data_IF_324872243257
#
_entry.id   IF_324872243257
#
_cell.length_a   1.000
_cell.length_b   1.000
_cell.length_c   1.000
_cell.angle_alpha   90.00
_cell.angle_beta   90.00
_cell.angle_gamma   90.00
#
_symmetry.space_group_name_H-M   'P 1'
#
loop_
_entity.id
_entity.type
_entity.pdbx_description
1 polymer ?
#
# COMPACT_ATOMS: atom_id res chain seq x y z
N UNK A 1 10.86 -42.54 -61.40
CA UNK A 1 9.45 -42.94 -60.70
C UNK A 1 10.16 -43.30 -59.19
N UNK A 2 10.38 -42.16 -58.11
CA UNK A 2 10.49 -42.30 -56.97
C UNK A 2 9.57 -42.91 -55.84
N UNK A 3 9.71 -44.16 -55.70
CA UNK A 3 8.30 -44.87 -54.81
C UNK A 3 8.84 -44.35 -53.11
N UNK A 4 7.94 -43.28 -52.95
CA UNK A 4 7.64 -42.55 -51.52
C UNK A 4 7.22 -44.21 -50.38
N UNK A 5 8.27 -44.31 -49.18
CA UNK A 5 7.70 -45.18 -48.51
C UNK A 5 7.15 -44.14 -47.70
N UNK A 6 5.61 -45.39 -47.41
CA UNK A 6 4.45 -45.02 -46.43
C UNK A 6 5.38 -45.13 -44.63
N UNK A 7 4.95 -43.88 -44.20
CA UNK A 7 5.04 -44.33 -42.25
C UNK A 7 4.57 -45.40 -41.82
N UNK A 8 5.47 -45.79 -40.99
CA UNK A 8 4.67 -47.30 -40.41
C UNK A 8 3.56 -46.55 -38.90
N UNK A 9 2.61 -47.55 -38.96
CA UNK A 9 1.96 -46.86 -37.64
C UNK A 9 2.25 -47.23 -36.51
N UNK A 10 3.68 -47.57 -36.45
CA UNK A 10 4.11 -47.83 -35.01
C UNK A 10 5.40 -46.82 -34.68
N UNK A 11 5.30 -46.15 -36.03
CA UNK A 11 6.44 -44.93 -36.06
C UNK A 11 6.05 -43.53 -35.54
N UNK A 12 4.33 -43.70 -36.61
CA UNK A 12 3.74 -42.42 -35.70
C UNK A 12 3.16 -42.67 -34.35
N UNK A 13 2.92 -43.58 -33.71
CA UNK A 13 2.69 -43.86 -32.23
C UNK A 13 3.99 -43.85 -31.48
N UNK A 14 5.26 -43.78 -31.34
CA UNK A 14 6.48 -43.62 -31.12
C UNK A 14 6.53 -42.29 -31.09
N UNK A 15 6.58 -41.70 -32.35
CA UNK A 15 6.70 -39.76 -32.11
C UNK A 15 5.31 -39.22 -31.33
N UNK A 16 4.21 -39.82 -31.58
CA UNK A 16 3.14 -39.13 -30.72
C UNK A 16 3.49 -39.06 -29.00
N UNK A 17 4.18 -40.61 -28.84
CA UNK A 17 4.54 -40.62 -27.31
C UNK A 17 5.62 -39.42 -27.09
N UNK A 18 6.53 -39.51 -27.55
CA UNK A 18 8.16 -38.52 -27.96
C UNK A 18 7.15 -37.15 -27.51
N UNK A 19 6.73 -36.50 -28.88
CA UNK A 19 5.53 -35.45 -28.74
C UNK A 19 5.01 -35.09 -27.30
N UNK A 20 4.10 -36.14 -26.62
CA UNK A 20 3.43 -35.94 -25.50
C UNK A 20 4.31 -35.77 -24.05
N UNK A 21 5.42 -36.47 -24.04
CA UNK A 21 6.43 -36.20 -23.26
C UNK A 21 7.10 -34.92 -23.18
N UNK A 22 7.15 -34.46 -24.08
CA UNK A 22 8.26 -32.94 -24.70
C UNK A 22 7.22 -31.85 -24.01
N UNK A 23 5.60 -32.02 -24.34
CA UNK A 23 5.04 -31.56 -23.91
C UNK A 23 4.54 -30.98 -22.58
N UNK A 24 4.39 -32.27 -22.07
CA UNK A 24 4.59 -32.26 -20.32
C UNK A 24 5.78 -32.10 -19.67
N UNK A 25 6.81 -32.14 -20.32
CA UNK A 25 8.13 -31.25 -19.51
C UNK A 25 8.05 -29.89 -19.76
N UNK A 26 6.99 -29.20 -20.67
CA UNK A 26 7.53 -27.78 -20.71
C UNK A 26 6.19 -26.62 -20.14
N UNK A 27 5.17 -27.75 -19.53
CA UNK A 27 4.35 -26.90 -18.90
C UNK A 27 4.80 -26.33 -17.32
N UNK A 28 5.70 -27.07 -16.31
CA UNK A 28 5.43 -26.38 -15.53
C UNK A 28 6.76 -25.27 -15.13
N UNK A 29 7.56 -24.69 -16.29
CA UNK A 29 8.19 -23.74 -16.22
C UNK A 29 7.47 -22.32 -16.48
N UNK A 30 6.53 -22.55 -17.05
CA UNK A 30 5.52 -21.46 -17.52
C UNK A 30 5.02 -20.53 -16.09
N UNK A 31 4.40 -20.93 -15.35
CA UNK A 31 3.86 -20.64 -13.73
C UNK A 31 4.62 -19.93 -13.13
N UNK A 32 5.57 -20.30 -12.92
CA UNK A 32 7.30 -19.62 -12.32
C UNK A 32 7.29 -18.40 -12.85
N UNK A 33 7.85 -18.45 -14.17
CA UNK A 33 7.62 -17.65 -15.10
C UNK A 33 7.18 -16.22 -14.99
N UNK A 34 5.94 -16.96 -15.06
CA UNK A 34 4.47 -15.35 -14.93
C UNK A 34 4.59 -15.03 -13.58
N UNK A 35 5.26 -15.39 -12.44
CA UNK A 35 5.17 -15.11 -11.12
C UNK A 35 6.56 -14.64 -10.71
N UNK A 36 7.80 -14.55 -11.53
CA UNK A 36 8.83 -13.79 -11.48
C UNK A 36 8.70 -12.37 -12.07
N UNK A 37 7.85 -12.43 -13.26
CA UNK A 37 7.42 -11.43 -14.15
C UNK A 37 6.72 -10.50 -13.15
N UNK A 38 5.39 -11.04 -12.86
CA UNK A 38 4.50 -10.16 -12.09
C UNK A 38 5.02 -9.66 -11.01
N UNK A 39 5.94 -10.00 -10.11
CA UNK A 39 6.73 -9.73 -8.92
C UNK A 39 7.58 -8.90 -9.62
N UNK A 40 8.17 -8.80 -10.34
CA UNK A 40 9.16 -7.64 -11.00
C UNK A 40 8.76 -6.46 -11.33
N UNK A 41 7.29 -6.82 -12.11
CA UNK A 41 6.56 -5.47 -12.69
C UNK A 41 6.04 -5.10 -11.43
N UNK A 42 5.36 -5.30 -10.62
CA UNK A 42 4.80 -4.96 -9.24
C UNK A 42 6.32 -3.92 -8.26
N UNK A 43 7.44 -4.62 -8.41
CA UNK A 43 8.23 -3.58 -7.75
C UNK A 43 8.49 -2.74 -8.37
N UNK A 44 8.29 -2.45 -9.98
CA UNK A 44 9.00 -1.66 -10.93
C UNK A 44 7.62 -0.30 -10.17
N UNK A 45 6.50 -0.79 -10.32
CA UNK A 45 5.30 -0.11 -9.78
C UNK A 45 5.20 0.66 -8.25
N UNK A 46 5.53 -0.06 -7.72
CA UNK A 46 5.94 0.50 -6.17
C UNK A 46 7.24 1.14 -5.91
N UNK A 47 8.28 1.33 -6.98
CA UNK A 47 8.90 1.97 -6.73
C UNK A 47 8.61 3.37 -7.89
N UNK A 48 7.93 3.27 -8.90
CA UNK A 48 7.06 4.65 -9.21
C UNK A 48 6.15 5.30 -8.42
N UNK A 49 5.43 4.90 -7.74
CA UNK A 49 4.54 5.37 -6.42
C UNK A 49 5.39 5.96 -5.24
N UNK A 50 6.62 5.42 -5.08
CA UNK A 50 7.37 6.04 -4.38
C UNK A 50 7.92 7.21 -4.80
N UNK A 51 8.54 7.30 -5.89
CA UNK A 51 8.85 8.61 -6.55
C UNK A 51 7.58 9.72 -7.20
N UNK A 52 6.71 9.43 -7.25
CA UNK A 52 5.76 9.73 -7.54
C UNK A 52 5.12 11.22 -5.97
N UNK A 53 5.38 9.70 -5.10
CA UNK A 53 4.99 10.55 -3.58
C UNK A 53 5.90 11.29 -3.13
N UNK A 54 6.94 11.16 -3.65
CA UNK A 54 8.39 12.27 -3.39
C UNK A 54 8.62 13.34 -3.96
N UNK A 55 7.67 13.43 -5.42
CA UNK A 55 7.45 14.48 -6.41
C UNK A 55 6.16 15.19 -5.83
N UNK A 56 4.89 14.22 -5.59
CA UNK A 56 3.87 15.66 -4.62
C UNK A 56 4.53 16.24 -3.62
N UNK A 57 5.12 15.60 -3.24
CA UNK A 57 5.20 15.90 -1.61
C UNK A 57 6.35 17.44 -1.99
N UNK A 58 7.07 17.47 -2.69
CA UNK A 58 7.97 18.83 -3.30
C UNK A 58 6.94 19.58 -3.63
N UNK A 59 6.33 19.37 -4.79
CA UNK A 59 4.88 20.20 -4.84
C UNK A 59 3.93 20.98 -4.35
N UNK A 60 3.79 19.80 -2.72
CA UNK A 60 2.60 20.39 -2.19
C UNK A 60 3.21 20.52 -0.40
N UNK A 61 4.28 20.25 -0.45
CA UNK A 61 4.61 20.49 1.28
C UNK A 61 4.00 19.39 2.31
N UNK A 62 3.78 18.15 1.38
CA UNK A 62 3.13 17.41 1.92
C UNK A 62 2.57 15.86 1.38
N UNK A 63 2.79 14.50 1.88
CA UNK A 63 2.33 13.17 1.40
C UNK A 63 0.75 13.46 0.65
N UNK A 64 0.46 12.89 -0.16
CA UNK A 64 -0.88 12.56 -0.68
C UNK A 64 -1.99 11.77 0.64
N UNK A 65 -2.39 12.22 0.60
CA UNK A 65 -4.00 11.80 1.25
C UNK A 65 -4.25 9.94 0.31
N UNK A 66 -4.78 9.33 1.51
CA UNK A 66 -4.78 8.24 0.67
C UNK A 66 -6.41 8.43 -0.12
N UNK A 67 -6.48 7.61 -1.14
CA UNK A 67 -8.10 7.33 -1.76
C UNK A 67 -8.93 6.13 -1.49
N UNK A 68 -9.81 6.25 -1.45
CA UNK A 68 -11.08 4.87 -1.37
C UNK A 68 -10.53 3.97 -2.05
N UNK A 69 -10.45 2.39 -1.21
CA UNK A 69 -10.54 1.24 -1.76
C UNK A 69 -11.78 0.93 -2.43
N UNK A 70 -12.46 1.45 -1.77
CA UNK A 70 -14.59 0.89 -2.07
C UNK A 70 -14.66 1.11 -3.01
N UNK A 71 -14.12 2.49 -3.90
CA UNK A 71 -15.06 3.30 -5.11
C UNK A 71 -14.36 2.86 -5.99
N UNK A 72 -15.36 2.34 -7.01
CA UNK A 72 -15.30 1.25 -8.33
C UNK A 72 -14.62 2.63 -9.29
N UNK A 73 -13.57 2.21 -10.16
CA UNK A 73 -12.70 2.24 -11.30
C UNK A 73 -13.66 3.14 -12.15
N UNK A 74 -13.48 4.40 -12.42
CA UNK A 74 -14.53 5.31 -13.08
C UNK A 74 -16.07 5.97 -12.38
N UNK A 75 -15.96 5.33 -11.31
CA UNK A 75 -17.03 6.18 -11.07
C UNK A 75 -16.33 7.46 -9.82
N UNK A 76 -17.69 8.27 -8.86
CA UNK A 76 -17.83 9.13 -8.27
C UNK A 76 -17.48 8.33 -6.98
N UNK A 77 -17.07 8.51 -6.20
CA UNK A 77 -17.17 8.71 -4.01
C UNK A 77 -18.49 9.56 -3.96
N UNK A 78 -19.25 9.07 -3.58
CA UNK A 78 -20.36 9.84 -3.14
C UNK A 78 -20.66 9.30 -1.42
N UNK A 79 -19.72 8.96 -0.96
CA UNK A 79 -19.76 8.06 0.29
C UNK A 79 -18.90 9.42 1.57
N UNK A 80 -18.11 9.92 0.96
CA UNK A 80 -17.12 10.45 1.08
C UNK A 80 -17.99 12.24 1.59
N UNK A 81 -17.88 12.56 3.07
CA UNK A 81 -18.43 13.85 3.90
C UNK A 81 -17.59 14.76 2.77
N UNK A 82 -17.09 14.69 1.99
CA UNK A 82 -16.10 15.96 1.02
C UNK A 82 -17.32 16.64 0.63
N UNK A 83 -17.47 18.25 0.61
CA UNK A 83 -18.47 18.81 -0.04
C UNK A 83 -17.98 18.76 -1.74
N UNK A 84 -17.63 17.95 -2.60
CA UNK A 84 -17.63 18.02 -3.71
C UNK A 84 -17.13 16.42 -3.94
N UNK A 85 -17.87 16.01 -5.44
CA UNK A 85 -17.70 14.64 -6.02
C UNK A 85 -16.19 14.22 -6.37
N UNK A 86 -15.78 13.62 -5.75
CA UNK A 86 -13.94 13.04 -5.78
C UNK A 86 -14.01 11.72 -6.56
N UNK A 87 -13.77 11.64 -7.65
CA UNK A 87 -13.24 10.83 -9.09
C UNK A 87 -12.60 9.91 -7.85
N UNK A 88 -12.82 8.26 -8.49
CA UNK A 88 -12.68 6.74 -7.72
C UNK A 88 -10.92 7.32 -8.19
N UNK A 89 -10.00 6.78 -7.06
CA UNK A 89 -8.57 6.95 -6.71
C UNK A 89 -8.32 8.14 -6.54
N UNK A 90 -8.55 9.56 -6.63
CA UNK A 90 -8.46 10.42 -6.06
C UNK A 90 -8.34 10.49 -4.82
N UNK A 91 -7.15 11.44 -4.21
CA UNK A 91 -6.65 12.21 -2.53
C UNK A 91 -7.69 12.25 -1.89
N UNK A 92 -8.05 11.68 -0.97
CA UNK A 92 -9.16 12.09 0.25
C UNK A 92 -8.91 13.51 1.01
N UNK A 93 -8.64 14.42 0.49
CA UNK A 93 -7.89 15.58 1.01
C UNK A 93 -9.23 16.08 1.08
N UNK A 94 -9.43 17.16 2.34
CA UNK A 94 -10.61 17.89 2.44
C UNK A 94 -9.81 19.64 2.58
N UNK A 95 -10.02 20.18 1.32
CA UNK A 95 -9.45 21.63 0.92
C UNK A 95 -10.10 22.86 1.78
N UNK A 96 -11.11 22.43 2.02
CA UNK A 96 -11.62 23.64 2.89
C UNK A 96 -10.98 23.22 4.73
N UNK A 97 -10.75 22.28 4.94
CA UNK A 97 -10.16 22.08 6.39
C UNK A 97 -8.84 21.62 6.46
N UNK A 98 -8.29 22.03 5.58
CA UNK A 98 -6.91 21.24 4.85
C UNK A 98 -6.40 20.50 5.61
N UNK A 99 -6.73 19.03 5.19
CA UNK A 99 -6.82 17.84 6.11
C UNK A 99 -7.00 16.79 5.47
N UNK A 100 -6.11 15.15 5.92
CA UNK A 100 -6.69 14.08 5.60
C UNK A 100 -8.14 13.83 5.83
N UNK A 101 -9.02 13.17 4.94
CA UNK A 101 -10.35 12.37 5.35
C UNK A 101 -10.13 11.10 6.40
N UNK A 102 -8.87 10.82 5.68
CA UNK A 102 -8.46 9.22 6.67
C UNK A 102 -6.77 8.90 6.05
N UNK A 103 -6.63 8.21 6.96
CA UNK A 103 -4.92 7.80 6.94
C UNK A 103 -4.73 6.58 6.36
N UNK A 104 -5.77 5.63 6.36
CA UNK A 104 -4.74 4.36 5.52
C UNK A 104 -6.43 4.41 4.42
N UNK A 105 -5.91 3.78 3.09
CA UNK A 105 -6.79 3.22 2.08
C UNK A 105 -6.15 3.14 0.79
N UNK A 106 -6.19 3.11 0.03
CA UNK A 106 -5.57 2.68 -1.11
C UNK A 106 -4.68 3.68 -1.88
N UNK A 107 -3.21 3.67 -2.25
CA UNK A 107 -2.77 4.61 -3.16
C UNK A 107 -3.50 5.56 -4.22
N UNK A 108 -3.37 6.32 -4.34
CA UNK A 108 -4.06 7.92 -5.23
C UNK A 108 -3.83 7.97 -6.58
N UNK A 109 -4.00 6.51 -7.37
CA UNK A 109 -3.95 6.53 -8.47
C UNK A 109 -3.56 7.26 -9.70
N UNK A 110 -4.74 8.03 -9.94
CA UNK A 110 -4.80 9.33 -10.70
C UNK A 110 -4.23 10.60 -10.31
N UNK A 111 -4.20 10.87 -8.91
CA UNK A 111 -3.73 11.95 -8.29
C UNK A 111 -2.13 12.02 -8.18
N UNK A 112 -1.34 10.66 -8.10
CA UNK A 112 -0.11 10.21 -8.26
C UNK A 112 0.39 10.27 -10.02
N UNK A 113 -0.67 9.88 -10.66
CA UNK A 113 -0.39 9.41 -12.14
C UNK A 113 0.32 8.17 -12.37
N UNK A 114 -0.11 7.29 -11.39
CA UNK A 114 0.59 5.25 -11.30
C UNK A 114 -0.44 4.89 -11.62
N UNK A 115 0.09 3.15 -11.90
CA UNK A 115 -1.15 2.44 -12.32
C UNK A 115 -1.59 2.16 -10.82
N UNK A 116 -3.18 1.92 -11.58
CA UNK A 116 -4.46 1.51 -10.20
C UNK A 116 -3.96 0.15 -9.44
N UNK A 117 -3.61 -0.70 -10.05
CA UNK A 117 -3.42 -2.08 -9.78
C UNK A 117 -1.80 -2.69 -9.57
N UNK A 118 -1.27 -3.46 -8.90
CA UNK A 118 -0.04 -4.53 -8.90
C UNK A 118 -0.51 -5.36 -10.19
N UNK A 119 0.64 -6.14 -10.63
CA UNK A 119 0.45 -7.24 -11.91
C UNK A 119 -0.33 -8.38 -11.47
N UNK A 120 -1.07 -8.25 -10.34
CA UNK A 120 -2.15 -9.53 -10.20
C UNK A 120 -3.66 -8.60 -9.73
N UNK A 121 -3.88 -7.20 -10.41
CA UNK A 121 -5.26 -6.38 -10.26
C UNK A 121 -5.96 -6.18 -9.24
N UNK A 122 -4.58 -6.56 -8.04
CA UNK A 122 -5.23 -5.64 -6.81
C UNK A 122 -4.82 -4.64 -6.83
N UNK A 123 -5.40 -3.34 -5.86
CA UNK A 123 -4.77 -2.40 -5.67
C UNK A 123 -4.04 -2.28 -4.28
N UNK A 124 -2.53 -1.13 -4.36
CA UNK A 124 -2.01 -1.31 -3.35
C UNK A 124 -2.81 -0.29 -2.17
N UNK A 125 -1.87 -0.76 -0.95
CA UNK A 125 -2.56 -0.57 0.22
C UNK A 125 -2.08 0.88 0.25
N UNK A 126 -2.44 1.80 1.06
CA UNK A 126 -1.56 3.03 1.49
C UNK A 126 -1.94 3.30 3.07
N UNK A 127 -0.91 4.01 3.76
CA UNK A 127 -0.84 4.91 4.61
C UNK A 127 -0.18 5.54 5.19
N UNK A 128 -0.39 6.41 5.19
CA UNK A 128 0.15 7.90 5.65
C UNK A 128 0.70 8.30 6.99
N UNK A 129 1.15 8.80 7.83
CA UNK A 129 1.53 9.06 9.05
C UNK A 129 0.98 10.92 8.87
N UNK A 130 -0.16 11.18 9.43
CA UNK A 130 -1.11 12.62 9.35
C UNK A 130 -0.38 13.66 9.92
N UNK A 131 1.21 13.90 10.68
CA UNK A 131 1.94 15.35 10.20
C UNK A 131 2.40 15.28 9.01
N UNK A 132 2.70 14.22 7.84
CA UNK A 132 3.18 14.08 6.77
C UNK A 132 2.22 14.64 5.74
N UNK A 133 0.83 14.68 5.92
CA UNK A 133 -0.14 14.52 5.12
C UNK A 133 -1.28 15.46 5.19
N UNK A 134 -1.45 16.61 6.70
CA UNK A 134 -1.44 17.25 6.44
C UNK A 134 -1.47 18.75 6.25
N UNK A 135 -1.92 20.17 6.18
CA UNK A 135 -1.63 21.13 5.58
C UNK A 135 -0.42 21.51 6.20
N UNK A 136 0.49 23.08 6.28
CA UNK A 136 1.81 23.11 6.92
C UNK A 136 1.17 24.03 7.66
N UNK A 137 0.19 24.77 7.47
CA UNK A 137 -0.85 25.65 8.58
C UNK A 137 -1.21 25.44 9.63
N UNK A 138 -1.60 23.75 9.88
CA UNK A 138 -1.80 23.48 10.95
C UNK A 138 -1.02 22.68 11.97
N UNK A 139 -1.49 23.24 13.05
CA UNK A 139 -0.11 23.39 14.10
C UNK A 139 -0.87 22.12 15.26
N UNK A 140 -1.93 20.99 14.69
CA UNK A 140 -2.14 20.05 15.02
C UNK A 140 -2.51 19.18 14.11
N UNK A 141 -2.64 17.58 14.19
CA UNK A 141 -3.08 16.08 13.73
C UNK A 141 -4.56 16.97 13.39
N UNK A 142 -5.02 16.64 12.57
CA UNK A 142 -6.81 16.59 11.98
C UNK A 142 -7.34 15.55 11.47
N UNK A 143 -6.57 14.63 10.87
CA UNK A 143 -6.63 13.90 10.00
C UNK A 143 -7.24 12.95 10.47
N UNK A 144 -8.31 11.86 10.47
CA UNK A 144 -9.07 10.84 11.40
C UNK A 144 -8.25 9.08 10.98
N UNK A 145 -8.05 8.42 12.17
CA UNK A 145 -8.16 7.57 12.11
C UNK A 145 -8.60 6.18 11.71
N UNK A 146 -10.01 5.94 10.63
CA UNK A 146 -10.51 5.41 10.15
C UNK A 146 -10.05 4.60 8.94
N UNK A 147 -9.32 2.89 9.70
CA UNK A 147 -9.82 1.99 8.33
C UNK A 147 -11.44 1.93 7.90
N UNK A 148 -11.37 2.01 6.76
CA UNK A 148 -13.23 2.36 6.31
C UNK A 148 -13.84 1.30 6.60
N UNK A 149 -14.36 1.04 7.96
CA UNK A 149 -15.31 0.22 8.17
C UNK A 149 -16.95 1.23 8.22
N UNK A 150 -18.01 0.19 7.72
CA UNK A 150 -19.20 0.33 7.76
C UNK A 150 -19.67 -0.46 8.77
N UNK A 151 -20.38 0.26 10.10
CA UNK A 151 -20.94 1.32 9.86
C UNK A 151 -19.54 2.39 10.48
N UNK A 152 -19.36 4.01 9.93
CA UNK A 152 -18.43 4.55 10.90
C UNK A 152 -18.53 5.15 12.29
N UNK A 153 -17.36 4.59 13.10
CA UNK A 153 -17.30 4.46 14.73
C UNK A 153 -17.24 6.29 14.66
N UNK A 154 -17.87 6.86 15.87
CA UNK A 154 -17.73 7.82 15.76
C UNK A 154 -15.71 8.91 15.92
N UNK A 155 -15.94 10.10 14.51
CA UNK A 155 -14.82 10.35 13.97
C UNK A 155 -14.13 10.83 15.39
N UNK A 156 -12.75 9.49 15.83
CA UNK A 156 -11.85 9.36 16.79
C UNK A 156 -10.74 10.56 15.88
N UNK A 157 -10.31 11.56 16.20
CA UNK A 157 -9.18 12.11 15.46
C UNK A 157 -7.86 11.74 16.72
N UNK A 158 -6.23 11.68 15.57
CA UNK A 158 -5.34 10.50 16.11
C UNK A 158 -4.82 11.94 17.34
N UNK A 159 -4.96 11.66 18.25
CA UNK A 159 -4.23 12.33 19.69
C UNK A 159 -2.79 12.42 19.58
N UNK A 160 -2.43 14.31 19.39
CA UNK A 160 -1.19 14.13 19.42
C UNK A 160 -1.05 15.75 20.30
N UNK A 161 -0.70 15.83 21.52
CA UNK A 161 0.14 17.19 22.23
C UNK A 161 1.48 17.61 21.72
N UNK A 162 1.09 18.09 20.94
CA UNK A 162 2.39 19.39 20.46
C UNK A 162 3.73 18.90 20.72
N UNK A 163 4.57 19.43 19.65
CA UNK A 163 5.31 20.43 19.60
C UNK A 163 5.57 20.40 17.60
N UNK A 164 5.69 21.80 17.38
CA UNK A 164 6.16 21.70 15.75
C UNK A 164 7.22 22.01 15.33
N UNK A 165 7.75 20.91 13.75
CA UNK A 165 6.41 20.17 13.06
C UNK A 165 6.04 18.94 14.05
N UNK A 166 5.30 18.50 13.78
CA UNK A 166 4.18 17.25 14.58
C UNK A 166 4.89 16.04 14.95
N UNK A 167 5.42 16.07 15.60
CA UNK A 167 6.20 14.68 15.75
C UNK A 167 6.15 13.58 16.60
N UNK A 168 6.05 12.43 16.94
CA UNK A 168 5.64 11.42 17.87
C UNK A 168 6.46 11.84 19.31
N UNK A 169 5.41 11.92 20.62
CA UNK A 169 5.87 12.77 21.56
C UNK A 169 6.92 12.37 22.34
N UNK A 170 7.03 10.82 21.80
CA UNK A 170 7.86 9.83 22.85
C UNK A 170 9.41 9.80 21.70
N UNK A 171 9.51 10.31 21.04
CA UNK A 171 10.75 10.27 19.89
C UNK A 171 12.26 10.81 21.06
N UNK A 172 13.31 9.94 20.29
CA UNK A 172 14.77 10.72 21.12
C UNK A 172 15.51 10.63 19.79
N UNK A 173 16.26 12.03 19.69
CA UNK A 173 15.76 13.37 20.37
C UNK A 173 14.39 14.36 20.01
N UNK A 174 14.30 14.79 20.76
CA UNK A 174 12.95 15.89 20.41
C UNK A 174 12.96 16.10 19.25
N UNK A 175 12.22 16.49 18.48
CA UNK A 175 11.76 17.49 17.64
C UNK A 175 11.60 19.19 17.73
N UNK A 176 12.69 19.61 18.55
CA UNK A 176 12.34 21.35 18.74
C UNK A 176 12.78 21.95 17.76
N UNK A 177 11.64 22.57 16.72
CA UNK A 177 12.09 23.57 16.13
C UNK A 177 11.62 25.22 16.51
N UNK A 178 13.20 26.09 16.61
CA UNK A 178 12.64 27.38 16.80
C UNK A 178 11.83 28.34 16.25
N UNK A 179 11.61 27.55 14.65
CA UNK A 179 10.69 28.15 13.65
C UNK A 179 10.02 26.78 13.06
N UNK A 180 8.57 26.94 13.13
CA UNK A 180 8.32 25.84 11.90
C UNK A 180 8.29 26.21 10.42
N UNK A 181 8.38 24.76 9.80
CA UNK A 181 7.98 25.51 8.28
C UNK A 181 7.24 26.01 7.92
N UNK A 182 7.39 26.60 6.59
CA UNK A 182 5.99 27.88 6.33
C UNK A 182 5.35 27.32 4.97
N UNK A 183 6.43 25.91 4.62
CA UNK A 183 6.10 25.82 2.77
C UNK A 183 5.90 24.18 2.95
N UNK A 184 6.22 23.32 4.13
CA UNK A 184 6.43 21.88 4.19
C UNK A 184 5.29 21.59 5.43
N UNK A 185 4.78 20.45 5.51
CA UNK A 185 4.45 19.61 6.86
C UNK A 185 5.55 19.52 7.70
N UNK A 186 6.56 18.68 7.06
CA UNK A 186 7.79 18.23 7.13
C UNK A 186 9.09 18.68 7.68
N UNK A 187 9.75 18.73 9.10
CA UNK A 187 11.36 18.79 8.77
C UNK A 187 12.23 17.60 9.25
N UNK A 188 13.31 17.74 8.63
CA UNK A 188 14.31 16.09 8.86
C UNK A 188 14.03 15.93 10.18
N UNK A 189 13.65 16.39 11.24
CA UNK A 189 13.99 15.88 12.82
C UNK A 189 12.61 15.24 12.91
N UNK A 190 11.61 15.03 11.94
CA UNK A 190 9.80 14.70 12.20
C UNK A 190 10.18 13.63 11.86
N UNK A 191 9.67 12.70 12.83
CA UNK A 191 9.21 11.46 12.32
C UNK A 191 7.55 11.27 12.38
N UNK A 192 7.75 9.61 11.48
CA UNK A 192 6.35 9.44 11.36
C UNK A 192 5.35 8.25 12.23
N UNK A 193 4.43 7.89 12.57
CA UNK A 193 4.15 7.06 13.26
C UNK A 193 3.78 5.36 12.14
N UNK A 194 4.64 4.98 11.99
CA UNK A 194 4.46 3.91 11.35
C UNK A 194 5.42 2.80 11.47
N UNK A 195 5.52 1.23 11.96
CA UNK A 195 6.53 0.70 11.66
C UNK A 195 6.16 -0.32 10.91
N UNK A 196 7.15 -1.02 10.02
CA UNK A 196 7.52 -2.11 9.19
C UNK A 196 8.37 -3.17 10.29
N UNK A 197 7.56 -4.32 9.97
CA UNK A 197 8.66 -5.30 11.06
C UNK A 197 8.10 -6.57 10.15
N UNK A 198 9.52 -7.09 9.97
CA UNK A 198 9.68 -8.55 9.98
C UNK A 198 9.07 -9.66 10.83
N UNK A 199 8.80 -10.88 10.05
CA UNK A 199 8.21 -11.92 10.91
C UNK A 199 8.93 -13.52 10.26
N UNK A 200 9.26 -14.05 11.60
CA UNK A 200 9.93 -15.16 11.20
C UNK A 200 8.70 -16.11 10.08
N UNK A 201 9.67 -16.98 9.27
CA UNK A 201 8.87 -17.51 8.77
C UNK A 201 8.14 -19.27 9.49
N UNK A 202 8.57 -19.37 10.74
CA UNK A 202 8.47 -21.14 11.11
C UNK A 202 7.25 -20.34 12.08
N UNK A 203 7.45 -19.37 13.19
CA UNK A 203 6.45 -19.16 14.33
C UNK A 203 5.53 -17.92 13.53
N UNK A 204 5.95 -17.06 12.79
CA UNK A 204 5.27 -16.01 12.51
C UNK A 204 5.60 -14.56 13.88
N UNK A 205 6.01 -15.17 14.79
CA UNK A 205 6.62 -14.02 15.64
C UNK A 205 7.43 -12.90 15.26
N UNK A 206 7.37 -11.82 16.01
CA UNK A 206 7.70 -10.56 15.47
C UNK A 206 9.12 -10.24 15.55
N UNK A 207 10.46 -10.49 14.49
CA UNK A 207 11.63 -10.65 14.74
C UNK A 207 12.17 -9.75 14.92
N UNK A 208 11.84 -8.42 14.48
CA UNK A 208 13.07 -7.19 13.97
C UNK A 208 12.43 -6.39 13.18
N UNK A 209 12.20 -5.15 14.02
CA UNK A 209 12.01 -3.65 13.06
C UNK A 209 12.62 -3.43 12.20
N UNK A 210 12.00 -3.54 10.24
CA UNK A 210 13.00 -2.78 9.23
C UNK A 210 13.04 -1.16 9.74
N UNK A 211 12.14 -0.77 9.98
CA UNK A 211 12.16 0.36 9.88
C UNK A 211 10.99 1.11 10.99
N UNK A 212 11.32 2.52 11.77
CA UNK A 212 10.14 2.70 12.87
C UNK A 212 10.26 4.28 12.49
N UNK A 213 9.01 4.95 13.17
CA UNK A 213 9.07 6.61 12.81
C UNK A 213 9.25 6.93 10.72
N UNK A 214 8.38 5.95 10.44
CA UNK A 214 8.60 5.81 8.66
C UNK A 214 7.18 6.35 8.44
N UNK A 215 7.25 7.69 7.11
CA UNK A 215 5.95 8.88 7.58
C UNK A 215 4.95 7.71 6.33
N UNK A 216 5.54 7.27 5.62
CA UNK A 216 4.62 6.51 4.90
C UNK A 216 4.36 4.66 4.31
N UNK A 217 3.80 3.81 3.88
CA UNK A 217 3.99 3.04 3.58
C UNK A 217 2.73 2.41 2.53
N UNK A 218 3.71 1.45 1.59
CA UNK A 218 2.63 1.00 0.48
C UNK A 218 2.63 -0.68 0.47
N UNK A 219 1.65 -1.18 0.60
CA UNK A 219 1.65 -2.67 0.58
C UNK A 219 0.85 -3.04 -0.46
N UNK A 220 1.71 -3.66 -1.64
CA UNK A 220 1.87 -4.75 -2.55
C UNK A 220 0.99 -5.64 -1.68
N UNK A 221 -0.59 -6.37 -1.89
CA UNK A 221 -0.97 -7.96 -1.13
C UNK A 221 -0.68 -8.90 -1.89
N UNK A 222 -0.01 -8.99 -3.25
CA UNK A 222 0.69 -9.99 -3.93
C UNK A 222 -0.08 -11.04 -4.56
N UNK A 223 0.36 -12.42 -4.99
CA UNK A 223 -0.54 -13.36 -5.60
C UNK A 223 -1.54 -13.63 -5.00
N UNK A 224 -1.60 -13.93 -2.99
CA UNK A 224 -2.66 -14.44 -2.65
C UNK A 224 -4.13 -12.52 -2.67
N UNK A 225 -3.45 -12.04 -2.36
CA UNK A 225 -4.47 -10.44 -2.33
C UNK A 225 -5.13 -10.06 -1.54
N UNK A 226 -5.31 -11.24 -0.36
CA UNK A 226 -6.27 -10.97 0.91
C UNK A 226 -5.60 -9.40 1.68
N UNK A 227 -7.15 -8.89 2.19
CA UNK A 227 -7.09 -7.79 2.23
C UNK A 227 -6.65 -6.99 1.31
N UNK A 228 -6.93 -6.96 0.01
CA UNK A 228 -6.54 -5.62 -0.84
C UNK A 228 -8.37 -5.95 -1.50
N UNK A 229 -7.77 -4.26 -2.52
CA UNK A 229 -9.24 -4.21 -3.09
C UNK A 229 -9.07 -4.18 -4.18
N UNK A 230 -10.07 -4.63 -5.03
CA UNK A 230 -10.20 -4.34 -6.82
C UNK A 230 -10.32 -3.07 -7.51
N UNK A 231 -10.28 -3.36 -8.58
CA UNK A 231 -10.70 -1.98 -9.56
C UNK A 231 -12.52 -1.70 -9.19
N UNK A 232 -13.46 -2.82 -8.98
CA UNK A 232 -14.43 -2.63 -8.83
C UNK A 232 -14.82 -2.12 -7.56
N UNK A 233 -13.80 -2.19 -6.79
CA UNK A 233 -14.16 -1.33 -5.43
C UNK A 233 -14.61 -2.68 -4.34
N UNK A 234 -14.67 -3.69 -4.85
CA UNK A 234 -15.04 -4.55 -3.77
C UNK A 234 -13.62 -5.31 -2.94
N UNK A 235 -13.34 -5.44 -1.84
CA UNK A 235 -12.33 -5.88 -0.86
C UNK A 235 -12.26 -7.14 -1.33
N UNK A 236 -11.15 -8.22 -1.57
CA UNK A 236 -10.70 -9.39 -1.20
C UNK A 236 -10.51 -9.67 0.29
N UNK A 237 -11.16 -11.07 0.76
CA UNK A 237 -11.15 -11.17 2.24
C UNK A 237 -9.67 -11.27 2.81
N UNK A 238 -9.78 -10.73 3.85
CA UNK A 238 -8.53 -10.78 4.80
C UNK A 238 -8.25 -12.38 5.21
N UNK A 239 -7.22 -12.64 5.22
CA UNK A 239 -6.64 -14.38 5.75
C UNK A 239 -6.91 -13.69 7.38
N UNK A 240 -6.98 -14.98 8.35
CA UNK A 240 -7.17 -15.11 9.67
C UNK A 240 -5.84 -14.86 9.98
N UNK A 241 -4.65 -14.59 9.21
CA UNK A 241 -3.18 -14.50 9.58
C UNK A 241 -2.85 -12.49 10.26
N UNK A 242 -2.72 -12.62 11.76
CA UNK A 242 -2.55 -11.19 12.38
C UNK A 242 -2.07 -10.01 11.52
N UNK A 243 -1.25 -10.53 10.38
CA UNK A 243 -0.65 -9.78 9.05
C UNK A 243 -1.16 -9.29 8.14
N UNK A 244 -2.00 -10.15 7.67
CA UNK A 244 -2.46 -9.61 6.13
C UNK A 244 -3.81 -8.51 6.71
N UNK A 245 -4.10 -9.06 8.04
CA UNK A 245 -5.21 -8.09 9.01
C UNK A 245 -4.72 -7.08 9.15
N UNK A 246 -3.68 -6.90 9.63
CA UNK A 246 -2.57 -5.44 10.15
C UNK A 246 -2.48 -4.90 8.67
N UNK A 247 -2.24 -5.24 7.58
CA UNK A 247 -1.73 -4.85 6.23
C UNK A 247 -3.09 -4.31 5.73
N UNK A 248 -3.76 -4.98 5.86
CA UNK A 248 -5.42 -4.54 5.40
C UNK A 248 -6.22 -3.39 6.30
N UNK A 249 -6.11 -3.54 7.38
CA UNK A 249 -6.73 -2.68 8.17
C UNK A 249 -5.78 -1.44 8.97
N UNK A 250 -4.44 -1.75 9.02
CA UNK A 250 -3.97 -0.36 9.38
C UNK A 250 -4.28 0.13 10.57
N UNK A 251 -4.44 -1.10 11.83
CA UNK A 251 -5.17 -0.46 12.99
C UNK A 251 -4.23 -1.50 13.75
N UNK A 252 -3.48 -2.46 13.59
CA UNK A 252 -2.42 -3.18 14.41
C UNK A 252 -1.58 -2.08 14.99
N UNK A 253 -1.02 -1.96 16.27
CA UNK A 253 0.32 -1.43 16.85
C UNK A 253 0.87 -2.43 17.36
N UNK A 254 2.41 -2.00 17.79
CA UNK A 254 3.40 -2.63 18.12
C UNK A 254 4.44 -1.17 18.73
N UNK A 255 5.59 -1.19 19.60
CA UNK A 255 6.48 -0.61 19.83
C UNK A 255 7.38 -1.08 19.80
N UNK A 256 8.43 -0.73 18.52
CA UNK A 256 9.41 -1.59 17.70
C UNK A 256 10.80 -1.02 19.25
N UNK A 257 11.26 -2.40 19.10
CA UNK A 257 12.86 -1.93 20.17
C UNK A 257 13.16 -0.73 20.05
N UNK A 258 13.33 -0.01 21.15
CA UNK A 258 13.97 1.53 21.08
C UNK A 258 13.00 2.64 20.40
N UNK A 259 11.82 2.07 20.05
CA UNK A 259 10.60 3.53 19.36
C UNK A 259 9.60 3.49 20.42
N UNK A 260 8.60 3.96 19.72
CA UNK A 260 7.44 4.62 20.32
C UNK A 260 6.06 3.85 20.17
N UNK A 261 4.86 3.92 20.16
CA UNK A 261 3.83 3.26 19.87
C UNK A 261 3.43 3.59 18.52
N UNK A 262 3.60 2.30 17.36
CA UNK A 262 3.25 3.08 15.91
C UNK A 262 2.67 1.79 15.12
N UNK A 263 1.80 2.17 14.46
CA UNK A 263 1.07 1.65 13.62
C UNK A 263 1.79 0.35 13.00
N UNK A 264 1.87 -1.11 13.09
CA UNK A 264 2.52 -1.75 12.21
C UNK A 264 2.29 -2.18 11.08
N UNK A 265 2.98 -2.35 10.29
CA UNK A 265 2.65 -3.36 9.17
C UNK A 265 4.17 -4.33 9.20
N UNK A 266 3.67 -5.70 8.33
CA UNK A 266 4.82 -6.85 8.54
C UNK A 266 4.71 -6.75 6.70
N UNK A 267 6.32 -6.99 6.37
CA UNK A 267 6.88 -7.57 5.80
C UNK A 267 6.79 -9.17 5.19
N UNK A 268 6.99 -9.44 4.82
CA UNK A 268 7.14 -11.25 4.37
C UNK A 268 8.55 -11.18 3.75
#
# INVERSE_FOLDING_TARGET
MNRSRGFTLAELAVALVIIGLLLASALIPFSTQIEVRNAADTRRTLDQIKEAVMGFAQANGRLPCPARGQTASGSIDSVTWAPAQIAAGTEQYDTTNKRCYVVVGVVPWPTLGVPETDAWGRRFSYRVSPAFADDPSLTTWQSRSTAYTVPVPPPTYLAQPVTTPASPANQTPSCDLTTAPSQSTIALCTFGDIAVLTRSYSDHSVVTPLGAGVPAVFVSHGKNGFGAFQSNGQPLTSSAGADELANSSGTAQATPTGGYLSNAYYSR
#
